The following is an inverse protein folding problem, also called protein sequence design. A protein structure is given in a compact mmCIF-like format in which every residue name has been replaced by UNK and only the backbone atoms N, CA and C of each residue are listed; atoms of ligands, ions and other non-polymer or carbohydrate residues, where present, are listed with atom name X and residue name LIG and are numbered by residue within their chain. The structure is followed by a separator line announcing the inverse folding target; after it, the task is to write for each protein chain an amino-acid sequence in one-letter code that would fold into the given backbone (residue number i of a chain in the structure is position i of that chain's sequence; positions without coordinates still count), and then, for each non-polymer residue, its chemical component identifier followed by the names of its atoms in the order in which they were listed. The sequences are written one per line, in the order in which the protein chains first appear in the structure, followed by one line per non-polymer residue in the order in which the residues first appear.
data_IF_028808318956
#
_entry.id   IF_028808318956
#
_cell.length_a   1.000
_cell.length_b   1.000
_cell.length_c   1.000
_cell.angle_alpha   90.00
_cell.angle_beta   90.00
_cell.angle_gamma   90.00
#
_symmetry.space_group_name_H-M   'P 1'
#
loop_
_entity.id
_entity.type
_entity.pdbx_description
1 polymer ?
#
# COMPACT_ATOMS: atom_id res chain seq x y z
N UNK A 1 -12.93 -39.21 27.69
CA UNK A 1 -12.47 -37.67 27.67
C UNK A 1 -11.57 -37.88 27.25
N UNK A 2 -11.42 -37.52 25.88
CA UNK A 2 -10.40 -37.05 24.73
C UNK A 2 -10.43 -35.98 24.49
N UNK A 3 -8.74 -35.22 25.57
CA UNK A 3 -8.20 -34.16 25.04
C UNK A 3 -7.63 -34.18 24.33
N UNK A 4 -7.88 -32.78 23.33
CA UNK A 4 -7.24 -32.76 22.32
C UNK A 4 -6.51 -31.51 22.25
N UNK A 5 -5.41 -31.12 22.27
CA UNK A 5 -4.46 -29.89 22.40
C UNK A 5 -4.88 -29.02 20.73
N UNK A 6 -5.24 -28.16 20.92
CA UNK A 6 -5.29 -27.65 19.46
C UNK A 6 -3.44 -26.48 19.38
N UNK A 7 -2.54 -26.92 19.11
CA UNK A 7 -1.42 -26.97 19.08
C UNK A 7 -1.08 -25.53 18.61
N UNK A 8 -1.30 -24.10 18.67
CA UNK A 8 -0.99 -23.22 18.34
C UNK A 8 -1.18 -22.44 17.26
N UNK A 9 -1.64 -20.98 17.23
CA UNK A 9 -1.85 -19.95 16.10
C UNK A 9 -0.94 -20.45 14.73
N UNK A 10 -1.58 -20.97 13.51
CA UNK A 10 -1.44 -20.75 12.25
C UNK A 10 -0.64 -19.75 11.78
N UNK A 11 0.83 -20.06 11.77
CA UNK A 11 1.60 -19.15 10.98
C UNK A 11 1.09 -18.66 9.49
N UNK A 12 1.30 -19.72 8.82
CA UNK A 12 0.20 -19.66 7.24
C UNK A 12 -0.52 -18.59 7.14
N UNK A 13 -1.77 -19.03 8.04
CA UNK A 13 -2.58 -18.03 8.44
C UNK A 13 -2.78 -16.83 8.58
N UNK A 14 -1.65 -16.79 9.59
CA UNK A 14 -1.23 -15.19 9.97
C UNK A 14 -0.63 -14.39 9.19
N UNK A 15 0.70 -14.86 8.42
CA UNK A 15 1.28 -14.26 7.34
C UNK A 15 0.40 -14.16 6.14
N UNK A 16 -0.55 -14.74 5.51
CA UNK A 16 -1.71 -14.81 4.68
C UNK A 16 -2.66 -13.49 4.99
N UNK A 17 -3.29 -13.56 6.55
CA UNK A 17 -4.39 -12.30 6.53
C UNK A 17 -3.56 -11.05 6.41
N UNK A 18 -2.55 -11.20 7.52
CA UNK A 18 -1.68 -9.72 7.44
C UNK A 18 -1.13 -9.06 6.12
N UNK A 19 -0.62 -10.07 5.36
CA UNK A 19 -0.20 -9.96 3.88
C UNK A 19 -1.22 -9.20 3.23
N UNK A 20 -2.39 -9.58 3.44
CA UNK A 20 -3.69 -9.22 3.09
C UNK A 20 -3.96 -7.65 2.90
N UNK A 21 -4.50 -7.89 4.22
CA UNK A 21 -4.67 -6.53 4.91
C UNK A 21 -3.37 -5.56 4.69
N UNK A 22 -2.87 -6.05 4.82
CA UNK A 22 -1.16 -4.84 4.28
C UNK A 22 -0.96 -4.66 2.82
N UNK A 23 -1.47 -5.40 1.98
CA UNK A 23 -1.45 -5.05 0.76
C UNK A 23 -2.62 -4.03 -0.05
N UNK A 24 -4.06 -4.40 0.42
CA UNK A 24 -5.05 -3.71 0.55
C UNK A 24 -4.88 -2.23 1.00
N UNK A 25 -4.66 -1.83 1.94
CA UNK A 25 -4.53 -0.49 3.01
C UNK A 25 -2.81 0.07 2.10
N UNK A 26 -1.73 -0.95 2.10
CA UNK A 26 -1.23 0.15 0.89
C UNK A 26 -1.09 0.41 -0.47
N UNK A 27 -2.05 -0.78 -0.88
CA UNK A 27 -2.78 -0.21 -2.41
C UNK A 27 -3.40 1.07 -2.23
N UNK A 28 -4.56 1.01 -1.91
CA UNK A 28 -5.42 2.55 -1.61
C UNK A 28 -4.55 3.88 -1.50
N UNK A 29 -3.18 3.45 -0.36
CA UNK A 29 -2.50 4.90 -0.01
C UNK A 29 -1.82 4.84 -1.50
N UNK A 30 -1.19 3.84 -1.70
CA UNK A 30 0.12 3.98 -3.58
C UNK A 30 -0.97 4.92 -4.30
N UNK A 31 -1.95 4.48 -4.50
CA UNK A 31 -3.10 4.75 -5.79
C UNK A 31 -3.22 6.54 -4.83
N UNK A 32 -3.97 6.53 -3.98
CA UNK A 32 -3.97 7.62 -3.65
C UNK A 32 -2.73 8.64 -3.77
N UNK A 33 -1.79 8.34 -3.51
CA UNK A 33 -0.16 9.09 -3.81
C UNK A 33 0.07 9.01 -5.12
N UNK A 34 -0.02 8.30 -6.19
CA UNK A 34 -0.36 8.01 -7.46
C UNK A 34 -1.37 9.67 -7.75
N UNK A 35 -2.31 9.37 -7.49
CA UNK A 35 -3.29 10.08 -8.12
C UNK A 35 -3.25 11.43 -8.18
N UNK A 36 -2.63 11.60 -6.58
CA UNK A 36 -2.01 13.27 -6.03
C UNK A 36 -0.78 13.70 -6.86
N UNK A 37 0.32 12.78 -7.34
CA UNK A 37 1.28 13.26 -8.03
C UNK A 37 0.92 13.27 -9.56
N UNK A 38 -0.12 13.01 -9.86
CA UNK A 38 -0.26 13.03 -11.30
C UNK A 38 -1.24 14.96 -11.49
N UNK A 39 -2.00 14.86 -10.37
CA UNK A 39 -3.02 16.12 -10.58
C UNK A 39 -2.12 17.24 -10.27
N UNK A 40 -1.18 16.82 -8.88
CA UNK A 40 0.12 18.14 -9.01
C UNK A 40 1.16 18.07 -10.22
N UNK A 41 1.04 17.45 -11.06
CA UNK A 41 1.38 17.51 -12.09
C UNK A 41 1.04 18.37 -13.27
N UNK A 42 -0.48 18.10 -13.34
CA UNK A 42 -1.01 18.91 -14.11
C UNK A 42 -1.38 20.25 -13.84
N UNK A 43 -1.44 20.73 -12.47
CA UNK A 43 -1.71 21.76 -11.40
C UNK A 43 -0.22 22.74 -12.03
N UNK A 44 1.16 22.18 -11.89
CA UNK A 44 2.13 22.57 -12.07
C UNK A 44 1.70 23.39 -14.13
N UNK A 45 1.77 22.49 -14.91
CA UNK A 45 1.60 22.83 -16.20
C UNK A 45 1.44 23.85 -16.24
N UNK A 46 -0.50 23.94 -15.98
CA UNK A 46 -1.39 24.79 -15.86
C UNK A 46 -0.85 26.21 -15.52
N UNK A 47 -0.41 26.27 -14.47
CA UNK A 47 0.08 26.95 -13.58
C UNK A 47 1.62 27.82 -14.11
N UNK A 48 2.37 27.03 -15.30
CA UNK A 48 3.72 27.66 -16.26
C UNK A 48 3.37 28.54 -16.94
N UNK A 49 2.00 27.67 -17.61
CA UNK A 49 0.88 28.20 -19.14
C UNK A 49 0.43 29.53 -18.61
N UNK A 50 -0.24 29.70 -17.12
CA UNK A 50 -0.39 30.70 -16.77
C UNK A 50 0.78 32.17 -17.14
N UNK A 51 1.73 31.61 -16.08
CA UNK A 51 2.77 32.60 -15.63
C UNK A 51 3.08 33.43 -17.00
N UNK A 52 3.91 32.30 -18.03
CA UNK A 52 4.17 32.11 -19.51
C UNK A 52 3.02 33.60 -20.64
N UNK A 53 1.71 33.25 -20.14
CA UNK A 53 1.33 34.39 -20.61
C UNK A 53 0.90 35.54 -20.23
N UNK A 54 1.26 35.59 -18.53
CA UNK A 54 1.43 36.78 -17.78
C UNK A 54 2.58 37.73 -17.99
N UNK A 55 3.71 37.20 -18.22
CA UNK A 55 4.86 37.51 -18.02
C UNK A 55 5.66 37.76 -19.52
N UNK A 56 4.71 37.30 -20.78
CA UNK A 56 5.23 37.09 -21.90
C UNK A 56 6.99 36.58 -22.27
N UNK A 57 7.05 35.94 -21.34
CA UNK A 57 8.57 34.89 -21.62
C UNK A 57 7.92 33.61 -22.09
N UNK A 58 8.58 33.11 -22.79
CA UNK A 58 8.68 31.27 -23.22
C UNK A 58 8.56 30.38 -21.83
N UNK A 59 8.20 29.51 -22.05
CA UNK A 59 7.99 28.27 -21.24
C UNK A 59 9.42 27.90 -20.42
N UNK A 60 10.18 27.38 -20.92
CA UNK A 60 10.85 26.98 -20.79
C UNK A 60 12.06 27.77 -20.33
N UNK A 61 12.24 29.06 -20.41
CA UNK A 61 12.75 30.08 -18.96
C UNK A 61 12.21 30.26 -18.23
N UNK A 62 10.70 29.59 -17.47
CA UNK A 62 10.37 29.52 -16.58
C UNK A 62 11.17 28.43 -15.22
N UNK A 63 10.90 28.29 -14.10
CA UNK A 63 11.33 27.45 -12.92
C UNK A 63 10.66 26.22 -13.51
N UNK A 64 11.20 25.15 -13.73
CA UNK A 64 10.97 24.01 -14.29
C UNK A 64 10.46 23.90 -15.48
N UNK A 65 10.93 24.54 -16.62
CA UNK A 65 10.72 25.06 -18.18
C UNK A 65 11.35 23.42 -18.58
N UNK A 66 12.30 22.80 -18.01
CA UNK A 66 13.20 21.70 -18.54
C UNK A 66 12.55 20.21 -18.47
N UNK A 67 11.75 20.48 -17.15
CA UNK A 67 11.01 19.40 -16.71
C UNK A 67 9.72 18.91 -17.33
N UNK A 68 9.05 20.13 -18.01
CA UNK A 68 7.38 20.40 -18.43
C UNK A 68 7.45 18.97 -19.39
N UNK A 69 8.14 18.58 -20.09
CA UNK A 69 8.26 16.98 -20.71
C UNK A 69 8.01 15.71 -19.99
N UNK A 70 8.60 15.64 -18.46
CA UNK A 70 8.23 14.76 -17.76
C UNK A 70 7.11 14.96 -16.91
N UNK A 71 6.79 16.12 -16.72
CA UNK A 71 5.26 16.62 -15.87
C UNK A 71 4.16 15.85 -16.75
N UNK A 72 4.35 16.74 -18.53
CA UNK A 72 3.15 15.80 -19.30
C UNK A 72 3.62 14.67 -20.18
N UNK A 73 4.43 13.81 -19.22
CA UNK A 73 4.34 12.27 -19.13
C UNK A 73 3.48 11.54 -18.41
N UNK A 74 4.04 12.81 -16.88
CA UNK A 74 3.47 11.56 -16.15
C UNK A 74 1.61 12.04 -15.80
N UNK A 75 1.26 13.25 -15.90
CA UNK A 75 -0.25 13.38 -16.27
C UNK A 75 -0.61 12.57 -17.39
N UNK A 76 -0.15 12.41 -18.33
CA UNK A 76 -0.72 12.04 -19.85
C UNK A 76 -0.78 10.12 -19.33
N UNK A 77 -0.09 9.86 -18.39
CA UNK A 77 0.43 8.34 -18.29
C UNK A 77 -0.24 8.14 -16.91
N UNK A 78 -1.22 9.16 -16.36
CA UNK A 78 -2.10 9.04 -15.20
C UNK A 78 -2.63 7.50 -14.64
N UNK A 79 -3.16 6.98 -16.00
CA UNK A 79 -3.72 5.39 -16.29
C UNK A 79 -3.31 4.43 -15.50
N UNK A 80 -1.80 4.63 -15.59
CA UNK A 80 -0.46 3.60 -15.51
C UNK A 80 0.52 4.03 -13.96
N UNK A 81 0.55 5.41 -13.93
CA UNK A 81 1.07 5.61 -12.93
C UNK A 81 0.38 5.50 -11.38
N UNK A 82 -0.71 5.85 -11.48
CA UNK A 82 -1.48 5.42 -10.43
C UNK A 82 -1.68 3.95 -9.71
N UNK A 83 -2.28 3.09 -10.78
CA UNK A 83 -2.05 1.57 -10.38
C UNK A 83 -0.75 1.02 -10.41
N UNK A 84 0.41 1.46 -11.02
CA UNK A 84 1.30 1.52 -10.54
C UNK A 84 2.20 1.77 -9.18
N UNK A 85 1.97 2.61 -8.74
CA UNK A 85 2.09 3.63 -7.26
C UNK A 85 1.52 2.61 -6.55
N UNK A 86 0.21 2.40 -6.68
CA UNK A 86 -0.82 1.34 -6.13
C UNK A 86 -0.02 -0.26 -5.81
N UNK A 87 -0.05 -0.94 -6.93
CA UNK A 87 0.77 -1.80 -6.94
C UNK A 87 2.40 -2.01 -5.77
N UNK A 88 3.02 -1.48 -6.25
CA UNK A 88 4.56 -0.94 -5.39
C UNK A 88 4.18 -0.73 -3.93
N UNK A 89 3.29 0.23 -3.69
CA UNK A 89 2.90 0.29 -1.87
C UNK A 89 2.60 -0.77 -1.26
N UNK A 90 1.36 -1.40 -2.21
CA UNK A 90 1.02 -2.39 -1.85
C UNK A 90 1.72 -3.67 -1.48
N UNK A 91 2.23 -4.24 -2.56
CA UNK A 91 3.79 -5.01 -2.23
C UNK A 91 4.64 -4.55 -1.35
N UNK A 92 4.88 -3.56 -0.96
CA UNK A 92 5.23 -3.29 0.57
C UNK A 92 4.74 -3.22 1.63
N UNK A 93 3.62 -2.77 1.46
CA UNK A 93 3.01 -3.26 2.76
C UNK A 93 2.31 -4.25 3.03
N UNK A 94 2.00 -5.29 2.04
CA UNK A 94 1.96 -6.33 2.18
C UNK A 94 3.07 -7.51 2.62
N UNK A 95 3.96 -7.16 2.59
CA UNK A 95 5.23 -7.97 2.90
C UNK A 95 5.11 -7.67 4.75
N UNK A 96 5.31 -6.12 4.86
CA UNK A 96 5.30 -5.60 6.08
C UNK A 96 4.42 -5.87 7.10
N UNK A 97 2.83 -6.07 6.52
CA UNK A 97 1.76 -6.86 7.25
C UNK A 97 1.73 -8.56 7.53
N UNK A 98 2.13 -9.07 6.67
CA UNK A 98 2.53 -10.39 6.91
C UNK A 98 3.56 -10.31 7.57
N UNK A 99 5.02 -10.01 7.70
CA UNK A 99 5.67 -10.64 8.74
C UNK A 99 5.44 -9.73 10.07
N UNK A 100 4.46 -8.57 9.93
CA UNK A 100 4.25 -8.12 11.13
C UNK A 100 3.36 -9.48 12.36
N UNK A 101 2.03 -9.67 11.22
CA UNK A 101 1.25 -10.80 11.62
C UNK A 101 1.79 -12.42 12.24
N UNK A 102 2.95 -12.36 11.45
CA UNK A 102 3.48 -14.08 11.39
C UNK A 102 4.38 -13.77 12.71
N UNK A 103 4.85 -12.27 13.30
CA UNK A 103 6.20 -12.38 14.18
C UNK A 103 4.54 -12.65 15.95
N UNK A 104 3.65 -11.61 15.71
CA UNK A 104 2.74 -11.95 16.69
C UNK A 104 2.32 -13.01 16.99
N UNK A 105 1.87 -13.91 15.64
CA UNK A 105 1.85 -15.16 16.19
C UNK A 105 2.80 -15.98 16.38
N UNK A 106 3.69 -16.05 15.91
CA UNK A 106 5.10 -16.37 17.11
C UNK A 106 5.29 -16.09 18.07
N UNK A 107 5.10 -15.08 18.85
CA UNK A 107 5.39 -14.89 20.00
C UNK A 107 3.94 -15.18 20.94
N UNK A 108 2.68 -14.74 19.95
CA UNK A 108 1.66 -15.94 20.88
C UNK A 108 1.68 -17.60 20.86
N UNK A 109 2.30 -18.19 20.08
CA UNK A 109 2.50 -19.35 20.46
C UNK A 109 3.87 -19.95 21.23
N UNK A 110 5.15 -18.72 21.41
CA UNK A 110 5.96 -19.09 22.48
C UNK A 110 5.74 -18.21 23.92
N UNK A 111 5.14 -17.72 24.00
CA UNK A 111 4.22 -17.09 25.47
C UNK A 111 2.98 -16.97 25.77
N UNK A 112 2.39 -17.09 24.95
CA UNK A 112 0.82 -17.34 25.23
C UNK A 112 0.57 -18.11 25.75
N UNK A 113 0.78 -19.07 26.96
CA UNK A 113 0.16 -20.35 27.18
C UNK A 113 -0.41 -21.24 26.83
N UNK A 114 -0.29 -21.92 26.48
CA UNK A 114 -1.36 -22.60 25.36
C UNK A 114 -2.48 -22.38 25.84
N UNK A 115 -3.35 -22.60 25.28
CA UNK A 115 -4.90 -22.44 25.07
C UNK A 115 -5.26 -23.58 25.10
N UNK A 116 -5.92 -24.43 26.20
CA UNK A 116 -6.39 -25.69 26.03
C UNK A 116 -7.67 -25.66 25.99
N UNK A 117 -8.20 -25.81 24.46
CA UNK A 117 -9.87 -26.22 24.35
C UNK A 117 -10.57 -27.55 24.63
N UNK A 118 -10.88 -27.51 25.26
CA UNK A 118 -11.48 -28.73 25.86
C UNK A 118 -12.91 -28.65 24.91
N UNK A 119 -12.91 -29.63 24.11
CA UNK A 119 -14.20 -29.66 22.89
C UNK A 119 -14.93 -31.03 23.49
N UNK A 120 -16.18 -30.77 24.03
CA UNK A 120 -16.89 -31.63 24.60
C UNK A 120 -17.87 -32.03 23.38
N UNK A 121 -17.74 -33.49 23.17
CA UNK A 121 -18.51 -34.33 22.09
C UNK A 121 -19.52 -34.59 22.78
N UNK A 122 -20.64 -33.49 22.91
CA UNK A 122 -22.19 -33.97 23.01
C UNK A 122 -22.57 -35.29 22.45
N UNK A 123 -23.58 -35.90 23.12
CA UNK A 123 -23.94 -37.29 22.78
C UNK A 123 -24.67 -37.05 21.66
N UNK A 124 -24.71 -37.81 20.87
CA UNK A 124 -25.28 -37.96 18.98
C UNK A 124 -26.50 -38.78 20.02
#
# INVERSE_FOLDING_TARGET
MTKARLRGVSLRFALASGGVVGFVVGFLIGSLLGAVATWFAGALLDWQRQLSFTLGVNEQLLPLGEQTGLLQTVQSSWWIVVPACGLIVGALSGLAGALGTALTAALFNRFGGGTEVTVELGPL
#
